data_IF_589547996554
#
_entry.id   IF_589547996554
#
_cell.length_a   1.000
_cell.length_b   1.000
_cell.length_c   1.000
_cell.angle_alpha   90.00
_cell.angle_beta   90.00
_cell.angle_gamma   90.00
#
_symmetry.space_group_name_H-M   'P 1'
#
loop_
_entity.id
_entity.type
_entity.pdbx_description
1 polymer ?
#
# COMPACT_ATOMS: atom_id res chain seq x y z
N UNK A 1 54.58 -48.29 -29.56
CA UNK A 1 55.64 -48.37 -28.11
C UNK A 1 54.79 -47.78 -27.25
N UNK A 2 54.89 -48.27 -25.68
CA UNK A 2 54.07 -47.91 -25.05
C UNK A 2 54.70 -46.57 -24.44
N UNK A 3 53.52 -45.87 -23.42
CA UNK A 3 54.32 -45.76 -22.33
C UNK A 3 52.90 -44.51 -21.22
N UNK A 4 52.11 -45.30 -20.48
CA UNK A 4 52.10 -44.88 -19.10
C UNK A 4 51.63 -43.39 -18.82
N UNK A 5 50.45 -42.55 -18.25
CA UNK A 5 49.77 -42.39 -17.02
C UNK A 5 50.15 -41.33 -16.37
N UNK A 6 49.24 -40.67 -15.84
CA UNK A 6 49.16 -40.22 -14.49
C UNK A 6 47.64 -39.90 -14.47
N UNK A 7 47.04 -40.13 -13.38
CA UNK A 7 45.88 -40.27 -12.89
C UNK A 7 45.94 -38.83 -11.80
N UNK A 8 45.24 -38.36 -12.03
CA UNK A 8 44.68 -37.29 -11.04
C UNK A 8 43.19 -37.40 -10.26
N UNK A 9 43.40 -37.99 -8.91
CA UNK A 9 42.24 -38.15 -8.30
C UNK A 9 41.75 -36.97 -7.99
N UNK A 10 40.44 -36.56 -8.43
CA UNK A 10 40.18 -35.21 -8.12
C UNK A 10 39.32 -35.32 -6.33
N UNK A 11 39.40 -34.92 -5.20
CA UNK A 11 38.89 -35.27 -4.06
C UNK A 11 37.71 -34.09 -3.95
N UNK A 12 36.58 -34.96 -4.07
CA UNK A 12 35.20 -34.30 -4.17
C UNK A 12 35.08 -34.37 -2.52
N UNK A 13 35.35 -32.49 -2.29
CA UNK A 13 34.97 -32.30 -0.61
C UNK A 13 33.50 -31.93 -0.68
N UNK A 14 32.55 -33.18 0.13
CA UNK A 14 31.34 -32.71 0.36
C UNK A 14 31.10 -31.60 1.56
N UNK A 15 30.96 -30.59 1.30
CA UNK A 15 30.39 -29.41 2.66
C UNK A 15 29.08 -29.42 3.31
N UNK A 16 28.79 -29.75 4.51
CA UNK A 16 27.35 -30.16 5.16
C UNK A 16 26.78 -28.43 5.10
N UNK A 17 25.65 -27.59 5.13
CA UNK A 17 25.43 -27.30 5.23
C UNK A 17 23.87 -27.56 5.83
N UNK A 18 24.27 -27.75 6.99
CA UNK A 18 22.99 -27.55 8.06
C UNK A 18 22.62 -26.55 8.28
N UNK A 19 21.65 -25.67 8.41
CA UNK A 19 20.98 -24.38 8.69
C UNK A 19 19.69 -24.08 8.73
N UNK A 20 18.75 -25.13 9.56
CA UNK A 20 17.46 -25.19 10.18
C UNK A 20 17.41 -24.36 10.93
N UNK A 21 16.12 -23.31 10.65
CA UNK A 21 15.86 -22.12 11.71
C UNK A 21 14.80 -22.40 12.95
N UNK A 22 15.04 -21.75 13.84
CA UNK A 22 14.44 -21.87 14.67
C UNK A 22 14.31 -20.37 15.43
N UNK A 23 13.57 -19.22 14.83
CA UNK A 23 12.98 -18.06 15.40
C UNK A 23 12.44 -18.66 16.98
N UNK A 24 12.95 -18.29 18.47
CA UNK A 24 12.21 -17.98 19.45
C UNK A 24 11.70 -17.01 19.91
N UNK A 25 10.21 -16.82 20.22
CA UNK A 25 9.22 -15.69 20.20
C UNK A 25 9.96 -14.88 21.20
N UNK A 26 9.50 -13.84 21.15
CA UNK A 26 9.80 -12.84 22.28
C UNK A 26 8.43 -12.25 22.19
N UNK A 27 7.44 -12.97 23.59
CA UNK A 27 6.70 -11.82 24.31
C UNK A 27 6.84 -12.05 25.65
N UNK A 28 7.40 -10.07 26.43
CA UNK A 28 6.28 -9.76 26.50
C UNK A 28 6.15 -8.27 27.20
N UNK A 29 5.74 -7.44 27.40
CA UNK A 29 5.53 -6.46 28.30
C UNK A 29 6.15 -4.80 27.77
N UNK A 30 5.15 -3.92 27.36
CA UNK A 30 4.55 -2.58 27.62
C UNK A 30 3.69 -2.46 26.83
N UNK A 31 2.51 -2.83 27.34
CA UNK A 31 1.29 -2.15 26.79
C UNK A 31 1.25 -0.94 27.03
N UNK A 32 2.03 0.16 26.71
CA UNK A 32 1.96 1.41 26.21
C UNK A 32 0.72 1.88 25.16
N UNK A 33 -0.25 2.82 25.04
CA UNK A 33 -1.14 2.60 24.28
C UNK A 33 -0.98 2.77 23.19
N UNK A 34 -1.32 1.62 22.48
CA UNK A 34 -0.29 1.03 21.02
C UNK A 34 -1.46 2.20 20.15
N UNK A 35 -0.39 3.37 20.08
CA UNK A 35 -0.58 3.95 18.00
C UNK A 35 -0.65 2.44 17.22
N UNK A 36 -1.62 2.01 17.11
CA UNK A 36 -1.85 0.96 16.03
C UNK A 36 -1.02 1.49 15.09
N UNK A 37 0.60 1.58 14.76
CA UNK A 37 0.66 1.21 13.55
C UNK A 37 0.82 0.15 12.77
N UNK A 38 -0.04 0.57 11.41
CA UNK A 38 -0.31 -0.31 11.05
C UNK A 38 1.01 -0.79 10.01
N UNK A 39 1.16 -1.50 9.42
CA UNK A 39 2.07 -1.69 8.15
C UNK A 39 2.30 -1.11 6.74
N UNK A 40 2.93 -0.80 6.21
CA UNK A 40 2.91 -0.04 4.94
C UNK A 40 2.15 -0.95 3.98
N UNK A 41 2.40 -2.33 4.02
CA UNK A 41 1.51 -3.36 3.03
C UNK A 41 -0.05 -3.03 3.70
N UNK A 42 -0.73 -2.87 4.75
CA UNK A 42 -1.49 -2.74 5.22
C UNK A 42 -1.94 -1.21 5.23
N UNK A 43 -1.62 -0.11 5.00
CA UNK A 43 -1.98 1.29 4.94
C UNK A 43 -2.04 1.38 3.59
N UNK A 44 -0.98 0.47 2.22
CA UNK A 44 -1.49 0.92 1.21
C UNK A 44 -2.95 -0.18 0.85
N UNK A 45 -3.29 -0.69 1.30
CA UNK A 45 -4.51 -1.79 1.30
C UNK A 45 -5.56 -0.74 1.61
N UNK A 46 -5.45 -0.42 2.58
CA UNK A 46 -6.28 0.84 3.34
C UNK A 46 -6.28 2.35 1.88
N UNK A 47 -4.98 2.52 1.64
CA UNK A 47 -5.53 3.67 0.77
C UNK A 47 -6.24 3.17 -0.87
N UNK A 48 -6.13 1.96 -1.17
CA UNK A 48 -6.48 1.14 -2.29
C UNK A 48 -8.39 1.54 -1.68
N UNK A 49 -8.85 0.64 -1.23
CA UNK A 49 -9.93 0.77 0.23
C UNK A 49 -10.73 1.88 -0.39
N UNK A 50 -9.91 3.03 0.27
CA UNK A 50 -10.59 4.66 0.84
C UNK A 50 -10.92 5.10 -0.98
N UNK A 51 -9.93 4.78 -1.41
CA UNK A 51 -9.84 5.10 -3.57
C UNK A 51 -11.54 4.38 -4.13
N UNK A 52 -11.63 3.36 -4.19
CA UNK A 52 -12.44 2.81 -4.57
C UNK A 52 -13.69 3.24 -3.61
N UNK A 53 -13.83 3.68 -2.39
CA UNK A 53 -15.09 3.95 -1.94
C UNK A 53 -15.69 5.58 -2.87
N UNK A 54 -13.74 6.49 -2.63
CA UNK A 54 -14.50 7.54 -3.23
C UNK A 54 -14.65 8.00 -4.80
N UNK A 55 -14.20 6.82 -5.69
CA UNK A 55 -15.08 6.72 -6.52
C UNK A 55 -16.41 6.52 -6.91
N UNK A 56 -16.86 5.54 -5.71
CA UNK A 56 -18.63 5.38 -5.74
C UNK A 56 -19.22 6.26 -5.16
N UNK A 57 -18.53 7.21 -4.58
CA UNK A 57 -18.98 8.25 -3.27
C UNK A 57 -19.74 9.38 -4.63
N UNK A 58 -18.42 9.43 -5.25
CA UNK A 58 -18.30 10.67 -6.07
C UNK A 58 -18.24 10.50 -7.77
N UNK A 59 -19.33 9.29 -8.26
CA UNK A 59 -19.22 8.89 -9.43
C UNK A 59 -19.42 10.60 -11.02
N UNK A 60 -18.10 11.15 -11.48
CA UNK A 60 -18.37 11.92 -11.92
C UNK A 60 -18.97 13.53 -11.84
N UNK A 61 -18.19 14.55 -12.53
CA UNK A 61 -17.72 14.70 -13.65
C UNK A 61 -16.68 14.91 -13.26
N UNK A 62 -15.53 13.96 -13.32
CA UNK A 62 -14.50 13.73 -13.92
C UNK A 62 -13.91 13.84 -12.48
N UNK A 63 -13.82 12.48 -11.81
CA UNK A 63 -12.82 12.33 -11.12
C UNK A 63 -11.90 11.73 -11.55
N UNK A 64 -11.05 11.91 -11.65
CA UNK A 64 -9.71 11.69 -12.66
C UNK A 64 -7.86 10.85 -11.69
N UNK A 65 -7.69 11.70 -10.13
CA UNK A 65 -6.65 11.16 -10.18
C UNK A 65 -7.30 11.29 -8.73
N UNK A 66 -6.34 10.55 -7.49
CA UNK A 66 -6.26 10.49 -6.18
C UNK A 66 -4.77 10.35 -6.18
N UNK A 67 -3.66 11.26 -5.31
CA UNK A 67 -2.73 11.43 -4.95
C UNK A 67 -2.81 11.03 -3.38
N UNK A 68 -2.13 9.84 -3.15
CA UNK A 68 -1.85 9.96 -1.52
C UNK A 68 -0.58 10.83 -1.19
N UNK A 69 -0.77 12.06 -0.18
CA UNK A 69 0.37 12.83 0.61
C UNK A 69 0.90 12.12 1.61
N UNK A 70 0.42 11.00 2.11
CA UNK A 70 0.72 10.41 3.28
C UNK A 70 0.78 9.02 3.15
N UNK A 71 1.22 8.51 4.24
CA UNK A 71 0.84 6.62 4.20
C UNK A 71 -0.16 6.18 4.79
N UNK A 72 -0.69 6.99 5.55
CA UNK A 72 -1.69 7.13 6.39
C UNK A 72 -1.44 6.28 8.54
N UNK A 73 -2.58 6.65 8.80
CA UNK A 73 -2.64 5.79 9.98
C UNK A 73 -4.08 6.03 11.02
N UNK A 74 -4.39 5.40 11.97
CA UNK A 74 -5.15 5.44 12.85
C UNK A 74 -4.93 6.38 14.11
N UNK A 75 -6.07 7.56 13.39
CA UNK A 75 -5.30 8.62 15.29
C UNK A 75 -6.48 8.50 16.27
N UNK A 76 -6.24 9.01 17.48
CA UNK A 76 -6.71 8.76 18.47
C UNK A 76 -8.22 9.03 18.58
N UNK A 77 -8.93 9.30 17.27
CA UNK A 77 -10.58 9.35 16.94
C UNK A 77 -10.80 7.66 16.89
N UNK A 78 -9.72 6.83 16.32
CA UNK A 78 -9.70 5.27 15.87
C UNK A 78 -10.07 5.11 14.50
N UNK A 79 -10.12 5.75 14.03
CA UNK A 79 -10.40 5.74 12.17
C UNK A 79 -9.27 5.83 11.68
N UNK A 80 -8.97 4.97 10.10
CA UNK A 80 -7.77 4.99 9.90
C UNK A 80 -7.99 6.13 8.75
N UNK A 81 -7.65 7.08 8.72
CA UNK A 81 -6.94 8.07 7.27
C UNK A 81 -5.53 8.34 6.80
N UNK A 82 -5.90 8.91 5.55
CA UNK A 82 -4.61 9.26 4.87
C UNK A 82 -5.12 10.65 4.01
N UNK A 83 -4.16 11.67 4.14
CA UNK A 83 -4.05 12.71 3.13
C UNK A 83 -3.80 12.54 1.46
N UNK A 84 -4.65 13.02 0.61
CA UNK A 84 -4.78 13.16 -0.22
C UNK A 84 -4.83 14.15 -1.19
N UNK A 85 -4.32 14.30 -1.92
CA UNK A 85 -4.77 15.80 -3.18
C UNK A 85 -6.00 14.47 -4.66
N UNK A 86 -7.26 15.25 -4.33
CA UNK A 86 -7.53 14.54 -5.22
C UNK A 86 -8.40 15.25 -6.67
N UNK A 87 -8.07 15.43 -7.43
CA UNK A 87 -8.22 15.75 -8.86
C UNK A 87 -9.87 15.80 -9.78
N UNK A 88 -10.41 16.43 -9.62
CA UNK A 88 -12.03 16.67 -10.08
C UNK A 88 -11.89 17.97 -11.05
N UNK A 89 -12.34 17.71 -11.98
CA UNK A 89 -12.73 18.66 -13.37
C UNK A 89 -11.44 19.53 -13.60
N UNK A 90 -9.91 18.99 -13.49
CA UNK A 90 -8.89 19.62 -13.73
C UNK A 90 -8.39 20.31 -12.35
N UNK A 91 -9.08 20.03 -11.33
CA UNK A 91 -8.70 20.92 -10.11
C UNK A 91 -8.49 20.25 -9.08
N UNK A 92 -7.23 20.51 -8.37
CA UNK A 92 -7.27 19.79 -7.24
C UNK A 92 -8.04 20.79 -5.61
N UNK A 93 -8.29 18.98 -5.07
CA UNK A 93 -9.08 19.29 -3.68
C UNK A 93 -7.55 18.63 -2.59
N UNK A 94 -7.93 19.40 -1.34
CA UNK A 94 -6.93 18.56 -0.57
C UNK A 94 -8.06 17.85 0.33
N UNK A 95 -7.75 16.23 0.98
CA UNK A 95 -8.56 15.77 1.37
C UNK A 95 -8.09 14.68 2.71
N UNK A 96 -8.30 14.62 3.56
CA UNK A 96 -8.30 13.36 4.64
C UNK A 96 -9.55 12.11 3.88
N UNK A 97 -9.11 11.22 3.60
CA UNK A 97 -9.24 9.92 3.27
C UNK A 97 -9.79 8.94 4.29
N UNK A 98 -10.75 9.19 4.61
CA UNK A 98 -10.68 7.75 5.69
C UNK A 98 -11.63 6.39 5.50
N UNK A 99 -11.34 5.75 5.92
CA UNK A 99 -12.43 4.35 6.48
C UNK A 99 -13.83 4.68 6.43
N UNK A 100 -14.19 5.50 7.70
CA UNK A 100 -15.43 5.86 8.17
C UNK A 100 -15.61 6.52 7.55
N UNK A 101 -14.93 7.79 8.09
CA UNK A 101 -15.46 9.35 7.92
C UNK A 101 -14.19 9.77 6.51
N UNK A 102 -14.90 10.95 5.51
CA UNK A 102 -13.49 11.87 4.79
C UNK A 102 -14.10 13.33 5.15
N UNK A 103 -12.68 14.13 5.43
CA UNK A 103 -13.24 15.36 5.67
C UNK A 103 -12.48 16.14 4.12
N UNK A 104 -12.70 17.42 4.49
CA UNK A 104 -11.80 18.38 3.14
C UNK A 104 -12.99 18.94 3.08
N UNK A 105 -12.21 19.82 1.57
CA UNK A 105 -13.18 20.41 0.55
C UNK A 105 -14.28 19.75 -0.33
N UNK A 106 -15.57 20.87 -0.06
CA UNK A 106 -16.84 20.67 -0.66
C UNK A 106 -16.46 19.89 -2.33
N UNK A 107 -16.56 19.08 -3.02
CA UNK A 107 -16.54 18.44 -3.41
C UNK A 107 -17.48 19.09 -4.69
N UNK A 108 -17.70 19.30 -6.13
CA UNK A 108 -18.67 19.79 -7.07
C UNK A 108 -19.70 18.75 -7.07
N UNK A 109 -20.66 19.19 -6.65
CA UNK A 109 -22.08 18.12 -6.88
C UNK A 109 -22.04 17.04 -8.21
N UNK A 110 -22.30 15.88 -8.37
CA UNK A 110 -22.18 15.16 -9.25
C UNK A 110 -23.97 15.17 -9.84
N UNK A 111 -23.47 15.46 -11.63
CA UNK A 111 -24.54 15.88 -12.58
C UNK A 111 -25.24 14.29 -12.21
N UNK A 112 -26.66 14.01 -12.36
CA UNK A 112 -27.43 12.55 -12.41
C UNK A 112 -27.21 11.90 -13.63
N UNK A 113 -27.07 11.19 -13.42
CA UNK A 113 -27.24 10.21 -15.08
C UNK A 113 -25.53 9.53 -15.11
N UNK A 114 -24.10 10.27 -14.16
CA UNK A 114 -22.70 9.56 -14.39
C UNK A 114 -22.25 8.68 -13.91
N UNK A 115 -21.53 7.77 -14.99
CA UNK A 115 -20.99 6.23 -14.40
C UNK A 115 -19.49 6.68 -14.18
N UNK A 116 -18.91 6.08 -13.11
CA UNK A 116 -17.51 6.14 -12.93
C UNK A 116 -16.70 5.89 -13.65
N UNK A 117 -15.73 7.25 -14.13
CA UNK A 117 -14.71 6.59 -15.29
C UNK A 117 -13.41 5.86 -14.39
N UNK A 118 -12.70 6.03 -15.65
CA UNK A 118 -11.03 5.27 -14.69
C UNK A 118 -10.33 6.44 -14.00
N UNK A 119 -10.33 6.16 -12.77
CA UNK A 119 -9.28 6.78 -12.13
C UNK A 119 -8.17 6.66 -11.98
N UNK A 120 -6.81 7.10 -11.73
CA UNK A 120 -5.17 7.42 -11.43
C UNK A 120 -5.43 7.20 -10.11
N UNK A 121 -4.61 5.91 -9.47
CA UNK A 121 -4.54 6.17 -7.84
C UNK A 121 -3.14 6.29 -7.92
N UNK A 122 -2.27 7.08 -7.16
CA UNK A 122 -0.65 7.66 -7.01
C UNK A 122 -0.48 7.14 -5.32
N UNK A 123 -0.35 5.87 -4.49
CA UNK A 123 -0.01 5.76 -3.28
C UNK A 123 1.09 6.48 -2.73
N UNK A 124 0.91 6.18 -1.44
CA UNK A 124 2.00 7.24 -0.62
C UNK A 124 3.20 6.58 -1.11
N UNK A 125 3.65 5.25 -1.46
CA UNK A 125 5.13 4.93 -1.80
C UNK A 125 5.13 5.21 -3.44
N UNK A 126 4.91 6.04 -4.09
CA UNK A 126 4.65 6.29 -5.41
C UNK A 126 4.56 5.72 -6.36
N UNK A 127 4.14 4.38 -6.08
CA UNK A 127 3.39 3.41 -6.86
C UNK A 127 1.87 4.03 -7.75
N UNK A 128 1.60 3.52 -8.76
CA UNK A 128 0.47 4.10 -9.24
C UNK A 128 -0.67 2.64 -10.17
N UNK A 129 -1.73 2.94 -9.94
CA UNK A 129 -2.65 1.73 -10.91
C UNK A 129 -3.71 2.74 -11.26
N UNK A 130 -4.29 2.07 -12.34
CA UNK A 130 -5.70 2.52 -12.49
C UNK A 130 -6.84 1.61 -12.34
N UNK A 131 -7.65 2.42 -11.47
CA UNK A 131 -8.99 1.80 -11.09
C UNK A 131 -10.42 2.08 -12.31
N UNK A 132 -11.37 1.18 -11.73
CA UNK A 132 -12.42 1.15 -13.14
C UNK A 132 -13.45 0.53 -12.30
#
# INVERSE_FOLDING_TARGET
MARYRRVVVAVLVVTLATGVTAGLGGCSVFRGVVNQQLTTEENLANQKKVALQTMRDYPNPALESIRFTSEGHVDGGGDWSANATVTIDGKDYREILGILTSVGEVFPKPSPGSTPGAVTVIYSDDTSEVLK
#
